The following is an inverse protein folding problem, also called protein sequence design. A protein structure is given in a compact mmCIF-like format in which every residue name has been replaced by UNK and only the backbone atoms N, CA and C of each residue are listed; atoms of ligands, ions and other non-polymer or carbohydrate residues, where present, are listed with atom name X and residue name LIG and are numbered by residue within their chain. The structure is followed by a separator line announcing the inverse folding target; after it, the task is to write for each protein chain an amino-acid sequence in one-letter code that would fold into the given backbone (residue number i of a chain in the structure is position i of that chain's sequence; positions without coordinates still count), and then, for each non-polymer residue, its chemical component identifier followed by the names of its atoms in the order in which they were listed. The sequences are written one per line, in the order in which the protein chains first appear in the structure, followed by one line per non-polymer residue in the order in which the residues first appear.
data_IF_007894461990
#
_entry.id   IF_007894461990
#
_cell.length_a   1.000
_cell.length_b   1.000
_cell.length_c   1.000
_cell.angle_alpha   90.00
_cell.angle_beta   90.00
_cell.angle_gamma   90.00
#
_symmetry.space_group_name_H-M   'P 1'
#
loop_
_entity.id
_entity.type
_entity.pdbx_description
1 polymer ?
#
# COMPACT_ATOMS: atom_id res chain seq x y z
N UNK A 1 16.42 -16.17 -12.28
CA UNK A 1 14.85 -15.67 -12.19
C UNK A 1 15.65 -14.51 -13.66
N UNK A 2 14.19 -15.10 -14.95
CA UNK A 2 14.35 -13.68 -15.81
C UNK A 2 13.92 -12.58 -15.68
N UNK A 3 14.22 -11.54 -16.56
CA UNK A 3 13.70 -10.01 -16.56
C UNK A 3 11.80 -9.54 -16.71
N UNK A 4 11.04 -10.26 -17.33
CA UNK A 4 9.79 -10.68 -17.13
C UNK A 4 9.29 -10.86 -16.04
N UNK A 5 9.71 -12.28 -15.30
CA UNK A 5 8.87 -12.58 -13.85
C UNK A 5 9.42 -11.71 -12.87
N UNK A 6 10.50 -10.58 -13.14
CA UNK A 6 11.15 -9.61 -12.08
C UNK A 6 9.59 -8.37 -12.22
N UNK A 7 9.47 -8.31 -13.67
CA UNK A 7 8.21 -7.02 -13.85
C UNK A 7 7.15 -7.75 -13.61
N UNK A 8 6.56 -8.83 -13.89
CA UNK A 8 5.38 -9.40 -12.81
C UNK A 8 5.44 -9.32 -11.36
N UNK A 9 6.44 -9.77 -11.02
CA UNK A 9 6.29 -9.46 -9.02
C UNK A 9 6.39 -8.15 -9.12
N UNK A 10 7.36 -7.21 -9.45
CA UNK A 10 7.35 -5.90 -8.79
C UNK A 10 5.84 -5.12 -9.22
N UNK A 11 5.15 -5.61 -10.42
CA UNK A 11 3.76 -4.97 -10.41
C UNK A 11 2.95 -5.66 -9.63
N UNK A 12 2.86 -6.75 -9.04
CA UNK A 12 1.69 -7.44 -8.13
C UNK A 12 2.23 -6.83 -6.56
N UNK A 13 3.62 -6.84 -6.12
CA UNK A 13 3.76 -6.02 -5.28
C UNK A 13 3.41 -4.70 -5.12
N UNK A 14 3.56 -3.88 -6.20
CA UNK A 14 3.08 -2.43 -6.32
C UNK A 14 1.25 -2.54 -6.35
N UNK A 15 0.88 -3.54 -6.51
CA UNK A 15 -0.99 -3.38 -6.28
C UNK A 15 -1.30 -3.12 -5.04
N UNK A 16 -0.90 -3.22 -4.19
CA UNK A 16 -1.66 -3.18 -2.88
C UNK A 16 -1.34 -1.37 -2.60
N UNK A 17 -0.14 -0.65 -2.66
CA UNK A 17 0.14 0.01 -3.10
C UNK A 17 -0.76 1.54 -3.42
N UNK A 18 -1.02 0.92 -5.06
CA UNK A 18 -1.77 1.05 -6.28
C UNK A 18 -3.13 1.53 -5.36
N UNK A 19 -3.53 0.29 -4.98
CA UNK A 19 -4.77 0.74 -4.69
C UNK A 19 -5.31 1.62 -3.62
N UNK A 20 -4.23 1.40 -2.37
CA UNK A 20 -4.14 2.53 -1.43
C UNK A 20 -4.48 3.95 -1.65
N UNK A 21 -3.12 4.37 -2.54
CA UNK A 21 -2.87 5.45 -3.57
C UNK A 21 -4.28 5.74 -4.23
N UNK A 22 -5.20 4.92 -4.87
CA UNK A 22 -6.69 5.19 -5.69
C UNK A 22 -7.54 5.60 -3.96
N UNK A 23 -7.38 4.92 -2.79
CA UNK A 23 -8.30 5.14 -1.82
C UNK A 23 -7.73 6.83 -1.49
N UNK A 24 -6.55 7.05 -1.13
CA UNK A 24 -6.41 8.10 -0.61
C UNK A 24 -6.22 9.49 -1.57
N UNK A 25 -6.47 9.29 -2.89
CA UNK A 25 -6.85 10.19 -3.79
C UNK A 25 -8.38 10.32 -3.84
N UNK A 26 -9.17 9.47 -3.42
CA UNK A 26 -10.77 9.58 -3.69
C UNK A 26 -10.54 10.37 -1.72
N UNK A 27 -10.41 10.02 -1.05
CA UNK A 27 -10.59 10.48 0.17
C UNK A 27 -10.08 11.76 0.88
N UNK A 28 -9.31 12.54 0.90
CA UNK A 28 -8.45 13.60 1.44
C UNK A 28 -8.12 14.49 0.67
N UNK A 29 -8.55 15.68 0.87
CA UNK A 29 -9.41 16.74 0.14
C UNK A 29 -7.98 17.90 0.21
N UNK A 30 -6.85 17.37 0.73
CA UNK A 30 -5.84 18.04 0.71
C UNK A 30 -4.54 17.35 -0.12
N UNK A 31 -4.99 16.55 -0.98
CA UNK A 31 -4.32 15.47 -2.23
C UNK A 31 -3.85 16.81 -3.27
N UNK A 32 -2.95 17.65 -2.37
CA UNK A 32 -2.22 18.53 -3.48
C UNK A 32 -1.12 17.62 -4.06
N UNK A 33 -0.01 18.45 -5.11
CA UNK A 33 0.71 18.03 -5.48
C UNK A 33 1.78 18.07 -4.82
N UNK A 34 1.92 18.53 -3.75
CA UNK A 34 2.65 17.83 -2.69
C UNK A 34 2.95 17.07 -1.69
N UNK A 35 1.52 16.68 -1.89
CA UNK A 35 1.31 15.04 -0.79
C UNK A 35 0.92 14.06 -1.72
N UNK A 36 0.67 14.43 -3.23
CA UNK A 36 0.87 13.52 -4.07
C UNK A 36 2.39 12.96 -4.74
N UNK A 37 2.86 13.95 -4.70
CA UNK A 37 4.37 13.65 -4.67
C UNK A 37 5.28 12.77 -3.37
N UNK A 38 4.94 13.24 -2.38
CA UNK A 38 5.16 12.58 -1.18
C UNK A 38 4.45 10.87 -1.18
N UNK A 39 3.47 10.62 -1.56
CA UNK A 39 3.02 9.85 -1.39
C UNK A 39 3.84 8.54 -2.55
N UNK A 40 4.07 9.13 -3.58
CA UNK A 40 4.22 8.57 -4.91
C UNK A 40 6.02 7.87 -4.48
N UNK A 41 6.68 9.09 -3.98
CA UNK A 41 8.14 8.73 -3.04
C UNK A 41 8.24 7.80 -1.72
N UNK A 42 6.72 8.15 -1.19
CA UNK A 42 7.51 7.42 -0.04
C UNK A 42 6.73 5.73 -0.12
N UNK A 43 5.93 5.43 -0.95
CA UNK A 43 5.44 4.14 -1.25
C UNK A 43 6.53 3.07 -2.21
N UNK A 44 6.97 4.29 -3.23
CA UNK A 44 8.42 3.45 -4.45
C UNK A 44 9.44 4.07 -3.51
N UNK A 45 10.14 4.11 -2.17
CA UNK A 45 10.83 3.74 -1.31
C UNK A 45 10.81 3.02 -0.10
N UNK A 46 9.72 2.80 -0.02
CA UNK A 46 9.12 1.54 0.84
C UNK A 46 9.13 0.46 0.10
N UNK A 47 8.94 0.09 -0.92
CA UNK A 47 8.66 -0.73 -1.55
C UNK A 47 10.27 -1.30 -2.46
N UNK A 48 10.83 -0.37 -2.41
CA UNK A 48 12.01 -0.81 -2.66
C UNK A 48 13.17 -1.37 -1.64
N UNK A 49 12.92 -0.65 0.08
CA UNK A 49 13.76 -1.02 0.93
C UNK A 49 13.40 -1.99 1.68
N UNK A 50 12.28 -2.30 1.28
CA UNK A 50 11.73 -3.63 2.11
C UNK A 50 11.99 -4.88 1.70
N UNK A 51 12.40 -5.31 0.18
CA UNK A 51 12.88 -6.21 0.15
C UNK A 51 14.51 -6.10 0.19
N UNK A 52 15.09 -5.22 0.05
CA UNK A 52 16.41 -4.79 0.35
C UNK A 52 16.78 -5.68 1.94
N UNK A 53 15.85 -5.51 2.88
CA UNK A 53 16.10 -5.61 4.02
C UNK A 53 16.03 -7.28 4.61
N UNK A 54 14.78 -7.17 3.57
CA UNK A 54 14.56 -8.53 3.41
C UNK A 54 15.47 -9.35 3.52
N UNK A 55 16.35 -9.24 1.90
CA UNK A 55 17.31 -9.95 1.33
C UNK A 55 18.35 -9.65 2.65
N UNK A 56 18.72 -9.39 2.97
CA UNK A 56 20.21 -8.82 4.39
C UNK A 56 19.25 -9.45 5.17
N UNK A 57 18.20 -9.57 5.86
CA UNK A 57 17.72 -10.42 6.89
C UNK A 57 17.86 -11.94 6.48
N UNK A 58 18.00 -12.73 5.19
CA UNK A 58 18.45 -13.70 5.04
C UNK A 58 17.49 -15.09 5.58
N UNK A 59 17.43 -15.94 4.97
CA UNK A 59 16.72 -17.23 5.33
C UNK A 59 16.00 -17.68 6.79
N UNK A 60 17.44 -17.27 7.66
CA UNK A 60 17.17 -17.37 9.24
C UNK A 60 15.86 -16.38 10.10
N UNK A 61 15.30 -15.52 9.28
CA UNK A 61 14.39 -15.02 9.94
C UNK A 61 13.41 -15.06 8.92
N UNK A 62 13.26 -15.93 7.69
CA UNK A 62 11.97 -16.35 7.51
C UNK A 62 10.67 -16.74 8.23
N UNK A 63 10.83 -17.86 8.75
CA UNK A 63 9.64 -18.31 9.57
C UNK A 63 9.04 -16.97 10.63
N UNK A 64 9.97 -16.14 11.33
CA UNK A 64 9.52 -15.31 12.50
C UNK A 64 8.95 -13.88 11.31
N UNK A 65 9.31 -13.73 9.98
CA UNK A 65 8.93 -12.98 9.23
C UNK A 65 6.74 -12.68 8.98
N UNK A 66 6.79 -14.05 8.56
CA UNK A 66 6.02 -14.79 7.43
C UNK A 66 4.78 -15.04 8.68
N UNK A 67 5.30 -15.29 10.15
CA UNK A 67 4.38 -15.53 10.92
C UNK A 67 3.58 -13.83 11.80
N UNK A 68 4.32 -12.86 11.59
CA UNK A 68 3.89 -11.47 12.12
C UNK A 68 3.22 -10.89 10.98
N UNK A 69 3.72 -10.40 10.35
CA UNK A 69 3.44 -9.67 8.72
C UNK A 69 2.07 -9.09 8.81
N UNK A 70 1.39 -10.32 8.18
CA UNK A 70 -0.23 -10.35 7.84
C UNK A 70 -1.11 -9.86 9.07
N UNK A 71 -0.69 -10.18 10.51
CA UNK A 71 -1.57 -9.89 11.26
C UNK A 71 -1.47 -8.18 11.46
N UNK A 72 -0.27 -7.80 11.80
CA UNK A 72 0.23 -6.32 11.36
C UNK A 72 -0.72 -5.83 10.11
N UNK A 73 -0.30 -5.74 9.08
CA UNK A 73 -1.18 -5.52 7.89
C UNK A 73 -2.38 -5.34 7.78
N UNK A 74 -3.39 -6.60 8.42
CA UNK A 74 -4.32 -6.88 8.70
C UNK A 74 -5.19 -5.52 9.44
N UNK A 75 -4.28 -5.46 10.67
CA UNK A 75 -4.54 -4.57 11.98
C UNK A 75 -4.58 -3.21 11.71
N UNK A 76 -3.38 -2.83 10.94
CA UNK A 76 -3.49 -1.75 10.13
C UNK A 76 -4.32 -0.46 9.33
N UNK A 77 -4.53 -1.91 8.12
CA UNK A 77 -5.56 -1.46 7.74
C UNK A 77 -7.01 -1.16 7.56
N UNK A 78 -6.91 -2.10 8.77
CA UNK A 78 -8.24 -2.68 9.03
C UNK A 78 -9.03 -1.50 10.00
N UNK A 79 -8.01 -0.83 10.91
CA UNK A 79 -8.13 -0.05 11.98
C UNK A 79 -8.51 1.59 10.75
N UNK A 80 -7.84 1.88 10.23
CA UNK A 80 -7.85 2.93 9.04
C UNK A 80 -9.20 3.10 8.24
N UNK A 81 -9.18 1.59 7.39
CA UNK A 81 -10.03 1.68 6.62
C UNK A 81 -11.82 1.43 7.84
N UNK A 82 -12.04 0.92 8.80
CA UNK A 82 -13.02 1.12 9.36
C UNK A 82 -13.36 2.27 9.75
N UNK A 83 -12.19 3.28 10.63
CA UNK A 83 -12.27 4.40 10.57
C UNK A 83 -12.79 5.25 9.84
N UNK A 84 -12.08 4.97 8.23
CA UNK A 84 -12.89 6.01 7.13
C UNK A 84 -14.71 5.26 6.92
N UNK A 85 -14.40 4.09 7.14
CA UNK A 85 -16.21 3.59 6.63
C UNK A 85 -17.13 4.65 7.84
N UNK A 86 -17.24 4.37 8.90
CA UNK A 86 -17.48 4.81 10.28
C UNK A 86 -17.88 6.42 9.89
N UNK A 87 -16.45 7.30 9.57
CA UNK A 87 -16.45 9.06 9.66
C UNK A 87 -17.39 9.15 8.06
N UNK A 88 -17.30 8.44 7.18
CA UNK A 88 -18.50 8.67 6.09
C UNK A 88 -19.69 8.59 6.17
N UNK A 89 -19.99 7.16 6.97
CA UNK A 89 -21.53 6.94 6.85
C UNK A 89 -21.71 8.37 8.08
N UNK A 90 -21.26 8.43 9.20
CA UNK A 90 -21.36 9.84 10.24
C UNK A 90 -21.79 10.58 9.35
N UNK A 91 -21.28 11.74 8.79
CA UNK A 91 -21.13 12.35 7.54
C UNK A 91 -22.31 12.83 6.67
N UNK A 92 -22.60 11.43 5.74
CA UNK A 92 -24.28 10.97 5.45
C UNK A 92 -25.13 11.44 6.01
N UNK A 93 -24.94 11.02 7.33
CA UNK A 93 -26.23 10.64 8.64
C UNK A 93 -26.31 12.72 8.81
N UNK A 94 -25.40 12.91 9.11
CA UNK A 94 -25.83 14.81 9.96
C UNK A 94 -24.44 15.53 9.08
N UNK A 95 -24.90 16.09 7.52
CA UNK A 95 -24.16 16.54 6.85
C UNK A 95 -23.85 18.26 7.42
N UNK A 96 -24.64 18.91 8.46
CA UNK A 96 -24.79 20.14 8.95
C UNK A 96 -24.05 20.05 10.52
N UNK A 97 -23.56 19.16 10.86
CA UNK A 97 -23.17 19.03 12.19
C UNK A 97 -21.16 18.59 11.90
N UNK A 98 -20.83 17.89 10.42
CA UNK A 98 -19.41 17.61 10.42
C UNK A 98 -18.98 18.09 9.16
N UNK A 99 -18.51 19.58 9.86
CA UNK A 99 -17.25 19.59 8.43
C UNK A 99 -15.85 18.85 9.18
N UNK A 100 -15.89 17.54 8.69
CA UNK A 100 -14.31 17.25 9.22
C UNK A 100 -13.50 17.08 7.63
N UNK A 101 -12.86 17.97 7.76
CA UNK A 101 -12.14 17.97 6.76
C UNK A 101 -10.72 17.11 6.71
N UNK A 102 -11.22 15.94 6.42
CA UNK A 102 -10.00 14.66 6.33
C UNK A 102 -8.96 15.17 5.55
N UNK A 103 -7.78 15.35 6.71
CA UNK A 103 -6.80 15.27 5.53
C UNK A 103 -5.32 14.38 5.88
N UNK A 104 -4.45 13.85 5.10
CA UNK A 104 -3.80 13.11 4.63
C UNK A 104 -3.04 13.79 5.87
N UNK A 105 -2.20 12.71 6.82
CA UNK A 105 -1.46 13.24 7.67
C UNK A 105 0.06 12.18 7.44
N UNK A 106 1.40 12.40 7.77
CA UNK A 106 2.93 11.48 7.56
C UNK A 106 1.92 10.37 8.16
N UNK A 107 1.63 10.18 9.67
CA UNK A 107 1.59 9.01 10.48
C UNK A 107 0.84 8.58 9.52
N UNK A 108 -0.31 8.29 8.65
CA UNK A 108 -1.39 7.82 8.01
C UNK A 108 -0.32 7.15 7.36
N UNK A 109 0.34 8.04 6.39
CA UNK A 109 1.12 7.54 5.03
C UNK A 109 2.05 6.24 5.56
N UNK A 110 2.74 6.47 6.54
CA UNK A 110 3.76 5.70 6.96
C UNK A 110 3.20 4.75 7.38
N UNK A 111 2.05 3.83 8.18
CA UNK A 111 1.14 3.17 8.55
C UNK A 111 1.54 2.97 7.38
N UNK A 112 0.44 3.40 6.27
CA UNK A 112 -0.27 2.69 5.14
C UNK A 112 0.79 1.92 4.22
N UNK A 113 1.75 2.77 3.94
CA UNK A 113 3.17 2.32 2.91
C UNK A 113 3.82 1.23 3.65
N UNK A 114 4.23 1.48 5.32
CA UNK A 114 4.71 0.10 5.99
C UNK A 114 3.70 -1.23 5.73
N UNK A 115 2.77 -1.21 6.14
CA UNK A 115 1.62 -2.25 6.02
C UNK A 115 1.37 -2.97 4.69
N UNK A 116 1.61 -2.03 3.59
CA UNK A 116 1.37 -2.66 2.00
C UNK A 116 3.27 -2.61 1.36
N UNK A 117 3.88 -2.96 2.16
CA UNK A 117 5.27 -3.14 2.16
C UNK A 117 5.13 -4.48 2.65
N UNK A 118 5.36 -4.65 3.41
CA UNK A 118 5.37 -5.94 4.24
C UNK A 118 5.61 -7.01 3.37
N UNK A 119 4.52 -7.50 2.13
CA UNK A 119 4.56 -8.31 1.23
C UNK A 119 6.00 -8.73 0.77
N UNK A 120 6.63 -6.88 0.15
CA UNK A 120 7.54 -7.15 -0.45
C UNK A 120 9.06 -7.32 0.27
N UNK A 121 8.56 -7.51 1.85
CA UNK A 121 10.12 -7.45 2.52
C UNK A 121 9.74 -9.55 2.35
N UNK A 122 8.93 -9.88 2.50
CA UNK A 122 8.72 -11.61 2.25
C UNK A 122 9.36 -12.19 0.82
N UNK A 123 9.17 -11.44 0.62
CA UNK A 123 9.71 -11.75 -1.64
C UNK A 123 11.21 -11.62 -1.14
N UNK A 124 11.75 -10.23 -0.49
CA UNK A 124 13.07 -9.97 -0.52
C UNK A 124 13.75 -11.46 0.53
N UNK A 125 13.11 -11.20 1.66
CA UNK A 125 14.21 -13.05 1.76
C UNK A 125 13.84 -14.06 1.26
N UNK A 126 13.12 -14.41 0.24
CA UNK A 126 12.49 -15.19 -0.83
C UNK A 126 14.15 -15.31 -1.79
N UNK A 127 13.95 -13.87 -2.33
CA UNK A 127 15.17 -13.58 -3.22
C UNK A 127 16.14 -14.05 -2.73
N UNK A 128 16.79 -14.01 -1.26
CA UNK A 128 17.90 -14.05 -0.72
C UNK A 128 18.14 -16.15 -0.51
N UNK A 129 17.13 -16.60 -0.96
CA UNK A 129 17.54 -17.95 -1.27
C UNK A 129 18.17 -18.71 -2.93
N UNK A 130 17.51 -17.66 -3.47
CA UNK A 130 17.72 -18.17 -4.64
C UNK A 130 19.01 -17.67 -5.04
N UNK A 131 19.41 -18.36 -6.03
CA UNK A 131 20.88 -18.26 -6.90
C UNK A 131 20.38 -16.93 -8.23
N UNK A 132 20.45 -15.84 -7.95
CA UNK A 132 19.91 -14.52 -8.71
C UNK A 132 21.34 -14.61 -10.18
N UNK A 133 20.62 -14.58 -11.17
CA UNK A 133 21.17 -14.29 -12.11
C UNK A 133 21.18 -12.56 -12.51
N UNK A 134 20.79 -11.95 -12.11
CA UNK A 134 20.22 -10.49 -12.08
C UNK A 134 20.82 -10.20 -10.44
N UNK A 135 21.59 -8.90 -10.68
CA UNK A 135 21.58 -8.49 -9.52
C UNK A 135 20.53 -7.84 -8.05
N UNK A 136 20.52 -8.50 -7.54
CA UNK A 136 19.93 -7.95 -6.30
C UNK A 136 18.92 -5.67 -5.93
N UNK A 137 19.91 -5.63 -6.54
CA UNK A 137 20.04 -3.92 -6.63
C UNK A 137 18.93 -3.48 -7.86
N UNK A 138 19.68 -4.00 -8.78
CA UNK A 138 18.27 -3.88 -9.93
C UNK A 138 16.72 -4.65 -10.14
N UNK A 139 16.59 -5.56 -8.98
CA UNK A 139 15.22 -5.97 -8.80
C UNK A 139 15.25 -5.21 -8.13
N UNK A 140 15.13 -4.62 -7.09
CA UNK A 140 14.88 -3.70 -6.07
C UNK A 140 14.69 -2.17 -6.72
N UNK A 141 15.80 -1.83 -7.68
CA UNK A 141 15.05 -0.35 -8.24
C UNK A 141 13.97 -0.37 -9.19
N UNK A 142 13.70 -2.33 -9.86
CA UNK A 142 12.53 -2.32 -10.88
C UNK A 142 11.36 -2.01 -10.31
N UNK A 143 11.21 -2.93 -8.70
CA UNK A 143 10.14 -2.45 -7.64
C UNK A 143 9.75 -1.29 -7.36
N UNK A 144 10.94 -0.42 -7.30
CA UNK A 144 10.45 1.28 -6.64
C UNK A 144 10.08 1.90 -7.70
N UNK A 145 10.74 1.85 -8.83
CA UNK A 145 10.37 2.43 -10.34
C UNK A 145 8.82 1.91 -10.41
N UNK A 146 8.47 1.02 -10.67
CA UNK A 146 7.26 -0.18 -10.89
C UNK A 146 6.49 0.39 -10.06
N UNK A 147 6.45 0.59 -8.43
CA UNK A 147 5.72 1.07 -7.66
C UNK A 147 5.27 2.44 -7.71
N UNK A 148 6.24 3.64 -8.03
CA UNK A 148 6.28 4.94 -7.96
C UNK A 148 5.07 5.14 -9.63
N UNK A 149 5.40 4.03 -10.69
CA UNK A 149 4.81 4.88 -11.57
C UNK A 149 3.43 4.20 -11.41
N UNK A 150 3.01 3.14 -10.88
CA UNK A 150 1.31 2.47 -9.83
C UNK A 150 0.70 3.39 -9.78
N UNK A 151 1.59 3.84 -8.40
CA UNK A 151 1.19 4.82 -7.43
C UNK A 151 0.55 6.37 -7.81
N UNK A 152 1.75 6.75 -8.73
CA UNK A 152 1.32 8.28 -9.51
C UNK A 152 0.07 7.70 -10.44
N UNK A 153 -0.32 6.60 -11.12
CA UNK A 153 -0.99 6.78 -11.95
C UNK A 153 -2.42 6.31 -11.00
N UNK A 154 -2.15 5.61 -9.73
CA UNK A 154 -3.69 5.45 -8.56
C UNK A 154 -3.93 6.79 -8.29
N UNK A 155 -3.17 7.67 -8.17
CA UNK A 155 -3.57 9.13 -7.53
C UNK A 155 -4.43 9.91 -8.87
N UNK A 156 -3.82 9.43 -10.02
CA UNK A 156 -4.90 10.20 -11.20
C UNK A 156 -5.93 10.08 -10.92
N UNK A 157 -6.06 8.50 -10.84
CA UNK A 157 -7.21 7.89 -11.14
C UNK A 157 -8.17 7.88 -9.96
N UNK A 158 -7.08 7.71 -8.74
CA UNK A 158 -8.45 8.34 -7.48
C UNK A 158 -9.34 9.41 -7.26
N UNK A 159 -8.32 10.16 -7.57
CA UNK A 159 -8.85 12.01 -8.32
C UNK A 159 -9.96 12.00 -9.11
N UNK A 160 -10.25 11.43 -10.24
CA UNK A 160 -11.45 10.98 -10.92
C UNK A 160 -12.59 10.35 -10.10
N UNK A 161 -12.74 9.09 -9.86
CA UNK A 161 -13.18 8.52 -9.26
C UNK A 161 -13.87 9.16 -7.88
N UNK A 162 -12.77 9.92 -7.42
CA UNK A 162 -13.45 10.75 -6.04
C UNK A 162 -14.20 11.39 -6.61
N UNK A 163 -14.30 12.47 -7.44
CA UNK A 163 -14.88 13.59 -7.84
C UNK A 163 -16.52 12.93 -8.52
N UNK A 164 -16.41 11.75 -9.28
CA UNK A 164 -17.46 11.21 -9.25
C UNK A 164 -18.08 10.37 -8.06
N UNK A 165 -17.86 9.66 -7.45
CA UNK A 165 -19.12 8.98 -6.08
C UNK A 165 -19.06 10.42 -5.46
N UNK A 166 -18.54 11.61 -5.29
CA UNK A 166 -18.36 12.36 -4.21
C UNK A 166 -18.34 12.24 -2.57
N UNK A 167 -19.72 12.80 -1.92
CA UNK A 167 -19.58 12.33 -0.53
C UNK A 167 -19.62 10.68 0.00
N UNK A 168 -19.51 10.07 -1.05
CA UNK A 168 -19.16 8.43 -0.48
C UNK A 168 -18.04 7.97 -0.81
N UNK A 169 -17.12 8.66 -1.48
CA UNK A 169 -15.53 8.42 -1.73
C UNK A 169 -15.07 7.65 -0.25
N UNK A 170 -15.65 8.14 0.51
CA UNK A 170 -14.79 8.20 2.38
C UNK A 170 -15.33 6.29 2.86
N UNK A 171 -16.39 6.52 2.37
CA UNK A 171 -17.01 4.72 2.39
C UNK A 171 -16.35 3.41 1.77
N UNK A 172 -16.27 3.76 0.38
CA UNK A 172 -15.77 3.10 -0.78
C UNK A 172 -14.11 3.01 -0.42
N UNK A 173 -13.30 4.11 -0.22
CA UNK A 173 -12.03 4.42 0.07
C UNK A 173 -11.49 3.14 1.65
N UNK A 174 -12.52 3.45 2.05
CA UNK A 174 -12.15 2.42 3.52
C UNK A 174 -12.87 1.15 3.39
N UNK A 175 -13.52 0.86 2.79
CA UNK A 175 -14.00 -0.85 2.03
C UNK A 175 -12.75 -1.03 1.16
N UNK A 176 -11.56 -0.14 0.36
CA UNK A 176 -10.78 -0.93 -0.48
C UNK A 176 -10.04 -1.25 0.65
N UNK A 177 -9.82 -0.40 1.56
CA UNK A 177 -8.54 -0.60 3.17
C UNK A 177 -8.79 -1.77 3.91
N UNK A 178 -9.92 -1.76 4.22
CA UNK A 178 -10.23 -3.25 4.88
C UNK A 178 -10.23 -4.76 4.03
N UNK A 179 -10.38 -4.70 2.25
CA UNK A 179 -10.42 -5.36 1.34
C UNK A 179 -9.09 -5.65 1.16
N UNK A 180 -7.70 -4.73 1.30
CA UNK A 180 -6.59 -5.29 1.22
C UNK A 180 -5.63 -5.81 2.36
N UNK A 181 -5.98 -4.86 3.91
CA UNK A 181 -5.54 -5.93 5.25
C UNK A 181 -6.24 -7.37 4.88
N UNK A 182 -7.18 -7.67 4.73
CA UNK A 182 -8.12 -8.91 4.38
C UNK A 182 -7.61 -9.74 3.08
N UNK A 183 -6.98 -9.32 2.20
CA UNK A 183 -6.53 -10.08 1.06
C UNK A 183 -4.93 -10.42 1.47
N UNK A 184 -4.49 -9.63 2.13
CA UNK A 184 -2.83 -9.80 3.05
C UNK A 184 -2.84 -10.88 4.24
N UNK A 185 -3.76 -10.56 4.62
CA UNK A 185 -4.10 -11.74 5.71
C UNK A 185 -4.17 -13.21 5.17
N UNK A 186 -5.52 -13.26 4.24
CA UNK A 186 -6.17 -14.80 3.68
C UNK A 186 -4.79 -15.36 3.07
N UNK A 187 -4.35 -14.02 2.17
CA UNK A 187 -3.04 -14.86 1.43
C UNK A 187 -1.86 -15.25 1.95
N UNK A 188 -1.15 -14.77 3.77
CA UNK A 188 -0.65 -15.20 4.13
C UNK A 188 -0.45 -16.27 5.17
N UNK A 189 -1.84 -16.78 5.62
CA UNK A 189 -2.16 -17.58 6.26
C UNK A 189 -3.00 -18.93 5.99
N UNK A 190 -3.42 -19.09 4.84
CA UNK A 190 -3.76 -19.68 3.85
C UNK A 190 -3.27 -20.45 2.56
N UNK A 191 -2.31 -19.78 1.89
CA UNK A 191 -1.44 -19.95 0.46
C UNK A 191 -0.39 -19.95 0.90
#
# INVERSE_FOLDING_TARGET
MNFFSIIMISVGLAMDAFAVAVSNSMCYKNMNRKWAFINVALFGIAQAMMPMIGWGLGKAFQVYIEKIDHYVALILLSYIGIKMIVEGIQKLRNPEIMEFDKKITWNILLIQAIATSIDALAVGISLAALPEKISITTIILIIGMITFVLVGIGLLMGKKIGNMIGEKAEIFGGIILCFIGLKIFIEHVFF
#
